data_IF_244488495947
#
_entry.id   IF_244488495947
#
_cell.length_a   1.000
_cell.length_b   1.000
_cell.length_c   1.000
_cell.angle_alpha   90.00
_cell.angle_beta   90.00
_cell.angle_gamma   90.00
#
_symmetry.space_group_name_H-M   'P 1'
#
loop_
_entity.id
_entity.type
_entity.pdbx_description
1 polymer ?
#
# COMPACT_ATOMS: atom_id res chain seq x y z
N UNK A 1 23.39 10.64 8.31
CA UNK A 1 22.77 11.36 9.40
C UNK A 1 21.94 11.18 9.99
N UNK A 2 22.09 11.38 11.77
CA UNK A 2 21.13 10.34 12.48
C UNK A 2 20.63 11.84 13.49
N UNK A 3 19.28 11.16 13.92
CA UNK A 3 19.22 12.88 14.81
C UNK A 3 18.26 14.43 13.90
N UNK A 4 18.47 14.84 14.68
CA UNK A 4 18.14 16.83 13.98
C UNK A 4 19.26 16.77 13.39
N UNK A 5 18.80 17.04 12.09
CA UNK A 5 19.85 17.51 11.12
C UNK A 5 18.84 19.05 10.58
N UNK A 6 19.54 20.03 9.94
CA UNK A 6 18.64 21.06 9.48
C UNK A 6 16.97 21.39 10.26
N UNK A 7 17.31 21.24 11.49
CA UNK A 7 15.94 21.72 12.09
C UNK A 7 15.07 20.50 11.84
N UNK A 8 15.10 19.56 11.35
CA UNK A 8 14.29 18.40 11.03
C UNK A 8 14.97 16.93 11.66
N UNK A 9 13.81 16.01 11.70
CA UNK A 9 14.38 15.01 12.55
C UNK A 9 14.29 13.80 11.36
N UNK A 10 16.12 13.31 10.97
CA UNK A 10 16.15 12.09 10.39
C UNK A 10 16.18 11.17 10.58
N UNK A 11 15.62 10.18 10.54
CA UNK A 11 15.36 8.89 10.47
C UNK A 11 16.64 7.60 10.13
N UNK A 12 15.80 6.86 9.76
CA UNK A 12 17.33 5.72 9.46
C UNK A 12 17.49 6.10 7.39
N UNK A 13 16.66 7.07 7.26
CA UNK A 13 16.61 6.95 5.52
C UNK A 13 17.75 8.18 5.62
N UNK A 14 18.01 8.26 4.06
CA UNK A 14 19.11 9.64 3.61
C UNK A 14 17.89 11.00 3.77
N UNK A 15 16.13 10.95 3.82
CA UNK A 15 15.96 11.89 3.74
C UNK A 15 14.68 11.94 4.53
N UNK A 16 14.40 12.56 5.34
CA UNK A 16 13.19 12.98 6.47
C UNK A 16 11.48 12.49 5.31
N UNK A 17 12.02 13.14 4.21
CA UNK A 17 10.85 12.93 3.49
C UNK A 17 9.85 11.76 3.07
N UNK A 18 11.20 10.58 2.63
CA UNK A 18 10.45 9.19 2.69
C UNK A 18 10.46 8.74 4.00
N UNK A 19 10.90 8.96 5.24
CA UNK A 19 9.98 8.34 6.30
C UNK A 19 9.01 8.90 6.54
N UNK A 20 8.51 9.99 6.30
CA UNK A 20 7.46 10.36 6.87
C UNK A 20 6.08 10.06 5.87
N UNK A 21 6.53 9.77 4.57
CA UNK A 21 5.71 8.98 3.79
C UNK A 21 5.14 7.86 4.06
N UNK A 22 6.32 7.14 4.68
CA UNK A 22 5.92 6.05 5.10
C UNK A 22 5.13 5.69 6.01
N UNK A 23 5.73 6.73 6.98
CA UNK A 23 4.77 6.77 8.40
C UNK A 23 3.38 7.40 8.18
N UNK A 24 3.23 8.21 7.31
CA UNK A 24 1.78 8.53 7.07
C UNK A 24 0.88 7.11 6.06
N UNK A 25 1.60 5.98 5.27
CA UNK A 25 1.21 4.83 5.00
C UNK A 25 0.76 4.34 6.33
N UNK A 26 1.79 3.48 6.76
CA UNK A 26 1.48 3.16 7.94
C UNK A 26 0.50 3.73 8.97
N UNK A 27 0.01 4.71 9.36
CA UNK A 27 -1.04 5.59 9.69
C UNK A 27 -2.63 5.29 9.18
N UNK A 28 -2.46 5.04 7.76
CA UNK A 28 -3.74 5.04 6.71
C UNK A 28 -3.92 3.35 7.26
N UNK A 29 -2.96 2.62 6.90
CA UNK A 29 -3.20 0.55 7.39
C UNK A 29 -3.69 0.78 8.45
N UNK A 30 -3.00 1.54 9.54
CA UNK A 30 -3.24 1.12 10.85
C UNK A 30 -4.75 2.46 11.11
N UNK A 31 -5.32 2.98 11.07
CA UNK A 31 -6.61 3.61 11.22
C UNK A 31 -7.51 2.55 10.47
N UNK A 32 -7.71 2.45 8.98
CA UNK A 32 -8.44 1.40 8.41
C UNK A 32 -8.86 0.00 9.47
N UNK A 33 -7.66 -0.31 10.48
CA UNK A 33 -7.95 -1.87 10.54
C UNK A 33 -8.38 -1.78 12.08
N UNK A 34 -8.38 -0.16 12.33
CA UNK A 34 -8.53 -0.28 14.06
C UNK A 34 -9.64 -0.95 14.84
N UNK A 35 -11.03 -0.77 13.90
CA UNK A 35 -12.36 -1.92 14.55
C UNK A 35 -11.94 -3.45 14.42
N UNK A 36 -11.12 -3.96 14.06
CA UNK A 36 -11.21 -5.31 13.54
C UNK A 36 -10.24 -5.69 14.99
N UNK A 37 -8.98 -4.96 15.43
CA UNK A 37 -8.23 -5.36 16.38
C UNK A 37 -9.05 -5.63 17.51
N UNK A 38 -8.05 -6.48 18.65
CA UNK A 38 -8.57 -6.88 20.05
C UNK A 38 -7.78 -5.65 20.35
N UNK A 39 -8.56 -5.51 21.55
CA UNK A 39 -7.97 -4.67 22.62
C UNK A 39 -6.15 -4.11 22.75
N UNK A 40 -5.58 -5.31 23.26
CA UNK A 40 -4.25 -5.20 23.38
C UNK A 40 -3.36 -4.45 22.06
N UNK A 41 -3.79 -5.24 20.84
CA UNK A 41 -3.38 -4.88 19.42
C UNK A 41 -3.80 -3.59 19.40
N UNK A 42 -4.90 -3.36 19.61
CA UNK A 42 -5.56 -1.75 19.09
C UNK A 42 -4.67 -0.62 20.11
N UNK A 43 -4.12 -1.29 21.08
CA UNK A 43 -3.44 -0.13 21.68
C UNK A 43 -2.01 -0.08 21.65
N UNK A 44 -1.72 -1.04 20.67
CA UNK A 44 -0.92 -0.68 20.43
C UNK A 44 -0.59 -0.26 18.85
N UNK A 45 -1.49 -0.61 18.09
CA UNK A 45 -1.55 0.31 16.71
C UNK A 45 -2.11 1.89 17.04
N UNK A 46 -2.77 2.05 18.05
CA UNK A 46 -2.76 3.44 18.45
C UNK A 46 -1.54 4.28 18.79
N UNK A 47 -0.36 3.26 19.55
CA UNK A 47 0.75 4.19 20.20
C UNK A 47 1.43 4.39 18.63
N UNK A 48 1.20 3.27 17.99
CA UNK A 48 2.04 3.45 16.50
C UNK A 48 1.62 4.47 15.82
N UNK A 49 0.10 4.74 15.79
CA UNK A 49 -0.14 6.00 15.45
C UNK A 49 0.21 7.49 15.50
N UNK A 50 -0.01 7.29 16.88
CA UNK A 50 0.64 8.77 17.67
C UNK A 50 2.32 8.51 17.42
N UNK A 51 3.09 7.71 17.51
CA UNK A 51 4.28 8.00 17.00
C UNK A 51 4.70 8.24 15.95
N UNK A 52 4.20 8.02 14.65
CA UNK A 52 4.25 7.88 13.35
C UNK A 52 4.21 9.35 12.80
N UNK A 53 2.82 9.75 13.73
CA UNK A 53 2.46 10.72 13.29
C UNK A 53 3.15 12.09 13.97
N UNK A 54 3.69 11.72 15.18
CA UNK A 54 4.84 12.85 16.06
C UNK A 54 5.87 13.32 15.30
N UNK A 55 6.36 11.83 14.48
CA UNK A 55 7.79 11.77 13.19
C UNK A 55 6.95 12.75 12.10
N UNK A 56 6.14 12.43 11.71
CA UNK A 56 5.56 13.90 10.47
C UNK A 56 5.82 14.95 10.99
N UNK A 57 5.17 15.63 12.06
CA UNK A 57 5.49 17.15 12.57
C UNK A 57 7.04 17.14 12.57
N UNK A 58 7.45 16.69 13.56
CA UNK A 58 9.27 16.41 13.30
C UNK A 58 10.32 16.70 12.34
N UNK A 59 9.68 15.95 11.25
CA UNK A 59 10.61 15.92 9.91
C UNK A 59 10.41 16.91 9.59
N UNK A 60 9.07 17.98 9.29
CA UNK A 60 8.58 19.07 8.91
C UNK A 60 8.51 18.76 7.52
N UNK A 61 7.99 17.42 6.68
CA UNK A 61 7.95 17.22 5.49
C UNK A 61 6.35 18.09 4.72
N UNK A 62 6.47 19.43 4.19
CA UNK A 62 5.37 19.68 3.64
C UNK A 62 4.78 18.67 2.50
N UNK A 63 5.25 18.17 1.49
CA UNK A 63 4.92 16.74 1.06
C UNK A 63 4.20 16.11 1.59
N UNK A 64 4.50 15.13 3.09
CA UNK A 64 3.39 14.83 3.71
C UNK A 64 2.71 15.33 4.49
N UNK A 65 2.38 16.98 4.72
CA UNK A 65 0.99 17.60 4.79
C UNK A 65 0.24 17.33 3.71
N UNK A 66 0.87 17.77 2.69
CA UNK A 66 -0.14 17.83 1.48
C UNK A 66 -0.78 16.37 1.38
N UNK A 67 0.21 15.40 0.86
CA UNK A 67 -0.40 13.59 1.25
C UNK A 67 -1.80 13.80 2.22
N UNK A 68 -1.26 13.96 3.23
CA UNK A 68 -2.60 13.70 4.32
C UNK A 68 -3.58 14.65 4.11
N UNK A 69 -3.38 15.02 3.74
CA UNK A 69 -4.78 16.27 3.67
C UNK A 69 -5.57 15.83 2.57
N UNK A 70 -4.98 15.63 1.08
CA UNK A 70 -5.57 14.86 0.37
C UNK A 70 -6.32 13.31 0.63
N UNK A 71 -5.04 12.50 1.35
CA UNK A 71 -5.92 11.10 1.69
C UNK A 71 -7.09 11.70 2.35
N UNK A 72 -7.17 11.95 3.51
CA UNK A 72 -8.46 12.78 4.07
C UNK A 72 -9.55 13.44 3.28
N UNK A 73 -9.17 13.87 2.29
CA UNK A 73 -10.47 14.01 1.52
C UNK A 73 -10.91 13.20 0.79
N UNK A 74 -9.96 12.22 -0.17
CA UNK A 74 -10.52 11.38 -0.51
C UNK A 74 -10.95 10.20 0.15
N UNK A 75 -10.54 9.71 1.43
CA UNK A 75 -11.16 9.27 2.41
C UNK A 75 -13.05 9.60 2.77
N UNK A 76 -12.80 10.94 3.29
CA UNK A 76 -14.10 11.58 3.33
C UNK A 76 -15.00 11.86 1.83
N UNK A 77 -14.50 11.28 1.16
CA UNK A 77 -15.25 11.56 -0.10
C UNK A 77 -15.93 9.73 -0.34
N UNK A 78 -15.01 9.02 -0.04
CA UNK A 78 -15.63 8.03 -0.35
C UNK A 78 -16.36 7.27 0.89
N UNK A 79 -16.06 7.72 2.48
CA UNK A 79 -16.78 7.07 3.40
C UNK A 79 -18.16 8.04 3.92
N UNK A 80 -17.96 8.84 3.38
CA UNK A 80 -19.70 9.63 3.59
C UNK A 80 -20.78 9.71 2.56
N UNK A 81 -21.90 9.57 2.60
CA UNK A 81 -22.52 9.31 1.35
C UNK A 81 -22.33 10.85 0.90
N UNK A 82 -22.56 10.91 -0.37
CA UNK A 82 -22.80 12.29 -1.17
C UNK A 82 -24.46 13.60 -0.55
N UNK A 83 -24.58 12.97 0.24
CA UNK A 83 -25.74 13.97 1.14
C UNK A 83 -25.12 14.23 2.50
N UNK A 84 -23.71 14.05 2.70
CA UNK A 84 -23.27 14.28 3.89
C UNK A 84 -22.06 15.54 3.68
N UNK A 85 -22.34 16.27 2.86
CA UNK A 85 -21.15 16.97 2.42
C UNK A 85 -20.71 17.80 3.49
N UNK A 86 -21.43 18.37 4.44
CA UNK A 86 -20.88 19.11 6.11
C UNK A 86 -19.83 18.01 6.70
N UNK A 87 -20.03 17.06 6.33
CA UNK A 87 -19.20 15.94 7.20
C UNK A 87 -17.81 15.69 6.56
N UNK A 88 -17.53 15.53 5.16
CA UNK A 88 -16.97 15.73 4.22
C UNK A 88 -15.66 16.69 4.71
N UNK A 89 -16.63 17.87 4.66
CA UNK A 89 -15.91 19.50 4.99
C UNK A 89 -15.14 19.39 6.12
N UNK A 90 -15.96 19.20 7.18
CA UNK A 90 -15.53 19.12 8.29
C UNK A 90 -14.49 18.23 8.66
N UNK A 91 -14.35 17.09 7.87
CA UNK A 91 -13.08 16.04 8.00
C UNK A 91 -11.70 16.83 7.48
N UNK A 92 -11.89 17.32 6.34
CA UNK A 92 -10.80 18.39 5.72
C UNK A 92 -10.37 19.63 6.54
N UNK A 93 -11.53 20.36 7.01
CA UNK A 93 -10.78 21.29 7.91
C UNK A 93 -10.38 20.87 8.95
N UNK A 94 -10.87 20.23 9.99
CA UNK A 94 -9.97 19.24 10.77
C UNK A 94 -8.81 19.42 10.64
N UNK A 95 -8.92 18.21 9.37
CA UNK A 95 -7.04 17.76 9.16
C UNK A 95 -6.29 18.63 9.09
N UNK A 96 -6.76 20.07 8.14
CA UNK A 96 -5.92 20.87 7.86
C UNK A 96 -5.88 21.76 9.09
N UNK A 97 -7.35 21.64 9.53
CA UNK A 97 -6.09 22.52 11.05
C UNK A 97 -5.54 22.11 12.38
N UNK A 98 -5.64 20.77 12.31
CA UNK A 98 -4.71 19.35 12.68
C UNK A 98 -3.01 19.87 12.19
N UNK A 99 -2.87 19.56 11.05
CA UNK A 99 -1.62 20.03 10.33
C UNK A 99 -1.04 21.33 10.68
N UNK A 100 -2.08 22.42 10.62
CA UNK A 100 -1.68 24.03 10.98
C UNK A 100 -1.37 24.07 12.78
N UNK A 101 -1.85 23.34 13.63
CA UNK A 101 -1.71 23.35 14.77
C UNK A 101 -0.40 22.69 15.20
N UNK A 102 0.01 21.46 14.53
CA UNK A 102 0.94 20.46 14.54
C UNK A 102 1.93 21.59 14.08
N UNK A 103 2.60 21.98 13.05
CA UNK A 103 3.51 23.18 12.65
C UNK A 103 4.02 23.69 13.35
N UNK A 104 2.48 24.88 13.48
CA UNK A 104 2.77 26.05 14.76
C UNK A 104 3.35 25.49 16.37
N UNK A 105 2.69 24.94 16.83
CA UNK A 105 2.94 23.73 18.11
C UNK A 105 4.47 23.32 18.15
N UNK A 106 5.26 22.89 17.09
CA UNK A 106 6.35 22.20 16.87
C UNK A 106 7.43 23.98 17.09
N UNK A 107 7.02 24.71 16.09
CA UNK A 107 7.74 26.30 16.31
C UNK A 107 7.70 26.81 17.27
N UNK A 108 6.65 27.23 17.90
CA UNK A 108 6.43 27.68 19.31
C UNK A 108 7.05 26.88 20.45
N UNK A 109 7.25 25.51 20.46
CA UNK A 109 7.75 25.12 21.48
C UNK A 109 9.32 24.84 21.57
N UNK A 110 9.88 24.83 19.57
CA UNK A 110 11.29 24.99 19.32
C UNK A 110 11.69 26.54 19.79
N UNK A 111 11.08 27.78 19.64
CA UNK A 111 11.21 28.59 20.21
C UNK A 111 11.42 28.77 21.93
N UNK A 112 10.62 28.39 22.41
CA UNK A 112 10.75 28.09 23.75
C UNK A 112 11.93 27.68 24.27
N UNK A 113 11.87 26.55 23.73
CA UNK A 113 13.12 25.93 23.63
C UNK A 113 14.58 27.06 23.58
N UNK A 114 14.58 27.19 23.21
CA UNK A 114 15.91 28.08 22.12
C UNK A 114 15.86 29.33 23.54
N UNK A 115 14.64 30.17 24.06
CA UNK A 115 14.87 31.21 24.56
C UNK A 115 15.44 30.49 26.01
N UNK A 116 14.93 29.36 26.51
CA UNK A 116 15.37 28.54 27.93
C UNK A 116 16.70 28.75 27.68
N UNK A 117 17.37 28.16 26.46
CA UNK A 117 18.76 27.70 26.78
C UNK A 117 19.82 28.57 25.80
N UNK A 118 18.91 30.10 26.00
CA UNK A 118 20.20 30.42 24.57
C UNK A 118 21.58 31.20 25.53
N UNK A 119 21.76 31.72 26.82
CA UNK A 119 22.81 31.17 27.23
C UNK A 119 23.67 30.33 27.05
N UNK A 120 23.34 28.43 27.32
CA UNK A 120 23.98 27.50 26.70
C UNK A 120 24.39 27.50 25.13
N UNK A 121 23.73 28.01 24.34
CA UNK A 121 24.12 27.73 23.32
C UNK A 121 24.90 28.75 22.54
N UNK A 122 24.75 30.26 22.99
CA UNK A 122 25.92 31.00 23.22
C UNK A 122 27.42 30.37 23.46
N UNK A 123 27.47 30.03 24.42
CA UNK A 123 28.85 29.41 24.86
C UNK A 123 29.18 27.49 24.09
N UNK A 124 28.15 27.51 23.24
CA UNK A 124 29.43 25.91 22.81
C UNK A 124 29.08 26.52 21.38
N UNK A 125 28.34 27.79 20.79
CA UNK A 125 29.02 28.44 19.76
C UNK A 125 30.34 28.46 19.86
N UNK A 126 30.74 29.78 20.86
CA UNK A 126 32.11 30.34 21.27
C UNK A 126 32.92 28.93 21.39
N UNK A 127 32.59 28.10 21.69
CA UNK A 127 33.83 26.70 21.61
C UNK A 127 33.82 26.04 20.43
N UNK A 128 32.88 26.20 19.48
CA UNK A 128 33.06 25.55 17.96
C UNK A 128 32.62 24.45 17.67
N UNK A 129 31.35 24.26 18.83
CA UNK A 129 30.56 22.89 18.59
C UNK A 129 28.97 23.46 18.31
N UNK A 130 29.31 22.86 16.85
CA UNK A 130 27.94 23.56 15.99
C UNK A 130 26.95 22.75 16.60
N UNK A 131 26.11 22.61 17.68
CA UNK A 131 24.76 22.26 18.04
C UNK A 131 23.95 22.85 18.00
N UNK A 132 23.68 23.56 16.86
CA UNK A 132 22.16 24.11 16.54
C UNK A 132 21.08 23.42 16.29
N UNK A 133 20.56 23.01 17.68
CA UNK A 133 19.07 22.68 17.87
C UNK A 133 18.03 23.53 17.26
N UNK A 134 18.43 23.94 16.02
CA UNK A 134 16.93 25.02 15.60
C UNK A 134 16.16 24.13 14.77
N UNK A 135 14.48 24.38 15.21
CA UNK A 135 13.46 24.10 14.64
C UNK A 135 13.18 24.49 13.55
N UNK A 136 13.90 25.70 13.30
CA UNK A 136 13.56 26.46 11.92
C UNK A 136 14.50 26.04 10.58
N UNK A 137 13.88 25.96 9.94
CA UNK A 137 14.46 25.81 8.44
C UNK A 137 15.49 26.48 7.96
N UNK A 138 16.36 26.17 7.87
CA UNK A 138 17.53 26.79 6.71
C UNK A 138 17.69 27.13 5.54
N UNK A 139 16.95 25.79 5.43
CA UNK A 139 17.06 25.37 3.84
C UNK A 139 15.80 26.34 3.04
N UNK A 140 15.03 27.09 3.23
CA UNK A 140 14.34 27.95 2.83
C UNK A 140 14.23 29.13 3.18
N UNK A 141 14.33 30.16 2.03
CA UNK A 141 14.01 31.73 2.04
C UNK A 141 12.73 32.19 2.09
N UNK A 142 12.38 33.21 2.21
CA UNK A 142 11.19 33.69 1.65
C UNK A 142 10.87 33.84 0.45
N UNK A 143 12.37 33.57 -0.23
CA UNK A 143 12.72 34.50 -1.55
C UNK A 143 12.49 32.96 -2.74
N UNK A 144 12.42 31.53 -2.03
CA UNK A 144 12.62 30.53 -2.24
C UNK A 144 11.94 29.52 -1.86
N UNK A 145 11.04 29.39 -1.92
CA UNK A 145 9.81 28.30 -1.16
C UNK A 145 9.78 27.03 -1.66
N UNK A 146 10.13 27.18 -3.40
CA UNK A 146 10.60 26.01 -3.83
C UNK A 146 11.74 25.04 -3.59
N UNK A 147 12.75 25.69 -2.87
CA UNK A 147 13.95 24.96 -2.84
C UNK A 147 14.95 24.65 -4.37
N UNK A 148 14.51 25.57 -4.95
CA UNK A 148 15.16 25.52 -6.51
C UNK A 148 14.36 24.34 -7.24
N UNK A 149 13.12 24.04 -6.87
CA UNK A 149 12.59 22.54 -8.01
C UNK A 149 12.23 22.89 -9.09
N UNK A 150 11.71 24.49 -8.89
CA UNK A 150 11.33 24.88 -10.08
C UNK A 150 12.91 25.30 -11.59
N UNK A 151 13.64 25.61 -11.24
CA UNK A 151 14.91 25.76 -11.86
C UNK A 151 15.52 24.43 -12.07
N UNK A 152 15.18 23.12 -11.03
CA UNK A 152 15.78 22.10 -11.59
C UNK A 152 14.85 21.15 -12.51
N UNK A 153 13.22 21.20 -12.64
CA UNK A 153 12.77 20.87 -12.99
C UNK A 153 12.25 21.25 -14.84
N UNK A 154 12.67 22.86 -14.95
CA UNK A 154 13.56 23.74 -15.91
C UNK A 154 14.29 23.05 -16.99
N UNK A 155 15.30 23.10 -15.58
CA UNK A 155 16.66 22.31 -16.61
C UNK A 155 16.44 21.06 -16.97
N UNK A 156 15.70 20.20 -16.00
CA UNK A 156 15.46 18.73 -16.73
C UNK A 156 14.62 18.59 -18.04
N UNK A 157 13.59 19.40 -18.13
CA UNK A 157 12.57 19.37 -19.27
C UNK A 157 13.48 19.80 -20.43
N UNK A 158 14.63 20.72 -20.42
CA UNK A 158 15.19 20.93 -21.81
C UNK A 158 16.06 20.41 -22.37
N UNK A 159 16.65 18.67 -21.47
CA UNK A 159 16.83 17.66 -21.82
C UNK A 159 16.19 16.57 -22.60
N UNK A 160 15.00 16.58 -22.37
CA UNK A 160 13.99 15.94 -22.72
C UNK A 160 13.79 15.40 -24.31
N UNK A 161 13.58 16.85 -24.96
CA UNK A 161 13.46 16.55 -27.20
C UNK A 161 14.48 16.54 -27.61
N UNK A 162 15.92 16.11 -26.25
CA UNK A 162 17.25 16.09 -27.20
C UNK A 162 17.52 14.67 -26.92
N UNK A 163 16.66 13.64 -26.15
CA UNK A 163 16.65 12.31 -26.32
C UNK A 163 15.00 11.82 -25.86
N UNK A 164 14.61 11.80 -26.85
CA UNK A 164 12.94 11.83 -26.28
C UNK A 164 12.78 10.13 -25.92
N UNK A 165 13.14 9.09 -26.87
CA UNK A 165 12.44 7.52 -26.78
C UNK A 165 13.40 6.98 -25.48
N UNK A 166 14.69 6.81 -25.70
CA UNK A 166 15.52 6.33 -24.40
C UNK A 166 15.96 6.82 -23.06
N UNK A 167 15.82 8.48 -22.92
CA UNK A 167 16.20 9.36 -22.06
C UNK A 167 17.71 8.96 -21.98
N UNK A 168 18.90 9.71 -20.68
CA UNK A 168 19.36 9.32 -20.08
C UNK A 168 20.28 8.91 -19.27
N UNK A 169 19.79 7.60 -19.06
CA UNK A 169 19.57 6.72 -18.01
C UNK A 169 20.35 7.07 -16.23
N UNK A 170 20.14 6.30 -15.64
CA UNK A 170 19.93 6.83 -14.17
C UNK A 170 21.33 6.62 -14.15
N UNK A 171 21.77 5.56 -14.57
CA UNK A 171 23.46 4.81 -14.13
C UNK A 171 24.49 6.19 -15.09
N UNK A 172 24.30 6.81 -15.88
CA UNK A 172 25.06 7.77 -16.41
C UNK A 172 24.44 9.13 -17.20
N UNK A 173 23.36 9.83 -16.44
CA UNK A 173 22.82 10.76 -17.22
C UNK A 173 23.69 11.62 -16.54
N UNK A 174 24.41 12.02 -15.54
CA UNK A 174 25.36 13.08 -15.28
C UNK A 174 26.34 13.21 -16.84
N UNK A 175 27.54 12.34 -16.52
CA UNK A 175 28.62 12.24 -17.70
C UNK A 175 27.52 12.33 -19.25
N UNK A 176 26.94 11.11 -19.77
CA UNK A 176 25.98 11.83 -20.87
C UNK A 176 24.87 12.86 -20.96
N UNK A 177 24.64 14.00 -19.83
CA UNK A 177 23.92 15.28 -19.89
C UNK A 177 25.10 16.17 -20.22
N UNK A 178 26.19 16.43 -19.52
CA UNK A 178 27.59 17.13 -19.97
C UNK A 178 28.04 17.18 -21.62
N UNK A 179 27.64 15.94 -22.60
CA UNK A 179 27.92 16.10 -23.76
C UNK A 179 27.09 16.78 -24.18
N UNK A 180 25.95 16.75 -24.02
CA UNK A 180 24.17 17.83 -24.65
C UNK A 180 24.46 19.07 -24.31
N UNK A 181 24.87 19.63 -22.88
CA UNK A 181 24.42 20.73 -22.04
C UNK A 181 25.41 21.12 -20.69
N UNK A 182 26.44 21.15 -20.39
CA UNK A 182 27.55 20.74 -19.74
C UNK A 182 27.43 22.29 -18.38
N UNK A 183 26.38 23.49 -19.04
CA UNK A 183 26.41 24.47 -18.11
C UNK A 183 24.93 24.06 -17.61
N UNK A 184 23.91 23.69 -18.17
CA UNK A 184 22.53 23.68 -17.50
C UNK A 184 22.69 23.16 -15.65
N UNK A 185 21.43 23.52 -15.21
CA UNK A 185 21.84 24.00 -14.45
C UNK A 185 21.50 22.50 -13.13
N UNK A 186 20.56 21.67 -13.80
CA UNK A 186 21.16 19.81 -12.98
C UNK A 186 22.12 19.42 -13.42
N UNK A 187 23.01 19.77 -14.52
CA UNK A 187 24.23 19.19 -14.57
C UNK A 187 25.19 20.02 -13.69
N UNK A 188 25.04 21.61 -13.51
CA UNK A 188 26.32 22.34 -13.44
C UNK A 188 26.20 22.08 -11.74
N UNK A 189 24.83 21.61 -10.94
CA UNK A 189 24.99 21.57 -9.72
C UNK A 189 24.79 20.15 -9.21
N UNK A 190 24.71 19.19 -9.79
CA UNK A 190 24.70 17.54 -9.78
C UNK A 190 23.13 17.67 -9.04
N UNK A 191 22.41 17.61 -9.37
CA UNK A 191 20.71 17.83 -8.45
C UNK A 191 20.49 16.74 -9.40
N UNK A 192 19.56 15.99 -8.34
CA UNK A 192 18.32 15.08 -8.92
C UNK A 192 17.12 15.35 -8.94
N UNK A 193 16.45 15.30 -10.15
CA UNK A 193 14.87 15.79 -10.44
C UNK A 193 14.14 16.60 -9.26
N UNK A 194 14.41 15.30 -8.43
CA UNK A 194 13.08 16.12 -7.40
C UNK A 194 11.72 16.29 -7.34
N UNK A 195 11.29 14.93 -8.92
CA UNK A 195 10.13 14.68 -9.35
C UNK A 195 10.05 13.35 -10.20
N UNK A 196 9.91 12.64 -9.38
CA UNK A 196 10.08 11.23 -9.84
C UNK A 196 9.56 10.56 -11.26
N UNK A 197 8.58 11.41 -11.73
CA UNK A 197 7.37 11.46 -12.95
C UNK A 197 8.72 11.83 -13.75
N UNK A 198 9.06 13.08 -13.48
CA UNK A 198 10.24 14.31 -14.88
C UNK A 198 11.60 12.75 -14.63
N UNK A 199 12.16 12.39 -13.52
CA UNK A 199 12.89 11.54 -13.55
C UNK A 199 13.12 10.44 -14.10
N UNK A 200 11.87 9.59 -13.93
CA UNK A 200 11.17 8.64 -14.73
C UNK A 200 11.68 8.89 -16.85
N UNK A 201 10.97 9.96 -16.70
CA UNK A 201 10.88 10.54 -18.49
C UNK A 201 12.16 11.01 -18.88
N UNK A 202 13.06 11.32 -17.85
CA UNK A 202 14.54 11.95 -18.09
C UNK A 202 15.53 9.93 -18.15
N UNK A 203 15.37 9.85 -17.35
CA UNK A 203 16.08 8.54 -17.34
C UNK A 203 15.63 7.24 -18.62
N UNK A 204 14.50 7.03 -18.54
CA UNK A 204 13.57 6.12 -19.87
C UNK A 204 13.79 6.80 -20.93
N UNK A 205 13.21 8.18 -21.05
CA UNK A 205 12.70 8.29 -22.37
C UNK A 205 11.06 7.75 -22.22
N UNK A 206 10.35 7.95 -23.55
CA UNK A 206 8.68 7.77 -23.91
C UNK A 206 8.75 6.08 -23.63
N UNK A 207 10.00 5.45 -23.99
CA UNK A 207 9.68 3.97 -24.28
C UNK A 207 9.65 3.62 -22.86
N UNK A 208 10.07 3.83 -21.53
CA UNK A 208 9.99 3.46 -20.32
C UNK A 208 8.77 4.64 -19.61
N UNK A 209 8.51 5.84 -19.79
CA UNK A 209 7.04 6.27 -18.91
C UNK A 209 6.25 5.72 -19.65
N UNK A 210 5.59 6.00 -20.98
CA UNK A 210 4.39 5.42 -21.16
C UNK A 210 3.70 4.34 -20.94
N UNK A 211 4.50 2.97 -20.77
CA UNK A 211 4.09 1.78 -19.34
C UNK A 211 3.60 1.89 -18.51
N UNK A 212 4.59 2.81 -17.59
CA UNK A 212 4.27 3.48 -16.70
C UNK A 212 2.93 4.52 -16.51
N UNK A 213 2.75 5.40 -17.53
CA UNK A 213 1.57 5.56 -17.42
C UNK A 213 0.53 5.44 -17.55
N UNK A 214 0.54 4.47 -19.10
CA UNK A 214 -0.64 3.39 -18.87
C UNK A 214 -0.99 2.15 -17.88
N UNK A 215 -0.04 1.83 -16.71
CA UNK A 215 -0.55 1.41 -15.67
C UNK A 215 -1.08 2.31 -14.86
N UNK A 216 -0.91 3.62 -15.01
CA UNK A 216 -1.16 4.60 -13.68
C UNK A 216 -2.90 4.85 -14.18
N UNK A 217 -2.87 5.25 -15.37
CA UNK A 217 -4.48 5.26 -16.12
C UNK A 217 -4.99 4.04 -16.06
N UNK A 218 -4.80 2.96 -16.12
CA UNK A 218 -5.29 1.68 -15.57
C UNK A 218 -5.64 1.93 -13.99
N UNK A 219 -4.57 1.65 -13.45
CA UNK A 219 -5.33 1.92 -12.07
C UNK A 219 -6.11 3.08 -11.92
N UNK A 220 -6.19 4.21 -12.11
CA UNK A 220 -7.29 5.16 -11.76
C UNK A 220 -8.31 4.99 -12.16
N UNK A 221 -8.96 4.56 -13.97
CA UNK A 221 -9.47 3.68 -14.15
C UNK A 221 -10.58 2.81 -13.61
N UNK A 222 -9.79 1.26 -13.32
CA UNK A 222 -10.47 0.52 -12.39
C UNK A 222 -10.58 0.84 -11.11
N UNK A 223 -10.24 1.78 -10.36
CA UNK A 223 -10.67 2.00 -8.88
C UNK A 223 -11.87 3.33 -8.99
N UNK A 224 -12.08 3.81 -10.26
CA UNK A 224 -13.14 4.98 -9.89
C UNK A 224 -14.57 4.10 -10.64
N UNK A 225 -14.21 3.02 -11.41
CA UNK A 225 -15.19 2.36 -11.36
C UNK A 225 -15.43 1.35 -10.45
N UNK A 226 -15.01 0.86 -9.93
CA UNK A 226 -15.08 -0.03 -8.52
C UNK A 226 -15.81 0.83 -7.65
N UNK A 227 -15.23 2.12 -7.91
CA UNK A 227 -15.65 2.90 -6.13
C UNK A 227 -17.09 3.13 -7.15
N UNK A 228 -17.47 3.49 -8.10
CA UNK A 228 -18.92 3.78 -8.48
C UNK A 228 -20.18 2.67 -8.34
N UNK A 229 -19.38 1.21 -8.51
CA UNK A 229 -20.07 0.40 -8.28
C UNK A 229 -20.30 0.19 -6.91
N UNK A 230 -19.57 -0.07 -6.64
CA UNK A 230 -19.61 -0.07 -4.54
C UNK A 230 -20.17 0.77 -4.31
N UNK A 231 -20.28 2.04 -4.49
CA UNK A 231 -21.44 3.39 -3.74
C UNK A 231 -22.99 2.96 -4.29
N UNK A 232 -22.77 2.38 -5.31
CA UNK A 232 -24.51 1.82 -6.10
C UNK A 232 -24.91 0.54 -5.02
N UNK A 233 -24.02 -0.31 -4.55
CA UNK A 233 -23.90 -1.95 -3.91
C UNK A 233 -24.01 -1.32 -2.32
N UNK A 234 -23.70 0.25 -1.77
CA UNK A 234 -23.79 0.37 -0.69
C UNK A 234 -22.62 -0.20 0.15
N UNK A 235 -21.42 -0.88 -0.61
CA UNK A 235 -20.30 -1.71 0.23
C UNK A 235 -18.88 -1.02 0.21
N UNK A 236 -18.65 -0.75 1.10
CA UNK A 236 -17.53 -0.02 1.62
C UNK A 236 -16.28 -0.81 2.49
N UNK A 237 -15.51 -1.34 1.43
CA UNK A 237 -14.71 -2.52 2.30
C UNK A 237 -13.48 -1.70 2.34
N UNK A 238 -12.81 -1.37 3.64
CA UNK A 238 -11.90 -1.04 4.53
C UNK A 238 -10.50 -1.31 3.29
N UNK A 239 -10.45 -2.49 3.29
CA UNK A 239 -9.01 -2.97 2.33
C UNK A 239 -8.71 -2.39 1.30
N UNK A 240 -9.94 -2.61 0.58
CA UNK A 240 -9.67 -1.74 -0.97
C UNK A 240 -9.65 -0.16 -0.83
N UNK A 241 -9.89 0.57 0.17
CA UNK A 241 -9.75 2.03 0.15
C UNK A 241 -8.87 2.25 1.29
N UNK A 242 -7.79 1.61 2.40
CA UNK A 242 -6.87 1.68 2.37
C UNK A 242 -5.68 1.32 1.64
N UNK A 243 -5.94 0.29 0.39
CA UNK A 243 -4.99 0.13 -0.26
C UNK A 243 -4.86 1.32 -1.82
N UNK A 244 -6.07 1.90 -1.88
CA UNK A 244 -6.09 3.07 -2.74
C UNK A 244 -5.76 4.22 -2.42
N UNK A 245 -5.69 4.38 -0.78
CA UNK A 245 -5.48 5.48 -0.56
C UNK A 245 -3.81 5.52 0.01
N UNK A 246 -3.08 4.61 0.36
CA UNK A 246 -1.93 4.76 0.19
C UNK A 246 -1.02 4.69 -1.46
N UNK A 247 -1.80 4.05 -2.25
CA UNK A 247 -1.46 4.23 -3.61
C UNK A 247 -1.41 5.22 -3.88
N UNK A 248 -2.18 6.38 -3.47
CA UNK A 248 -2.61 7.71 -4.01
C UNK A 248 -1.35 8.61 -3.32
N UNK A 249 -1.01 8.08 -1.72
CA UNK A 249 -0.26 9.24 -1.41
C UNK A 249 0.96 9.00 -1.68
N UNK A 250 1.51 7.88 -2.34
CA UNK A 250 2.71 7.19 -3.13
C UNK A 250 2.99 8.15 -4.37
N UNK A 251 2.17 8.03 -4.93
CA UNK A 251 1.83 9.00 -6.25
C UNK A 251 2.17 10.17 -6.40
N UNK A 252 1.33 10.64 -4.99
CA UNK A 252 1.61 12.26 -5.03
C UNK A 252 2.78 12.97 -4.49
N UNK A 253 3.12 12.62 -3.81
CA UNK A 253 4.13 11.98 -3.28
C UNK A 253 5.73 12.11 -4.16
N UNK A 254 5.68 11.23 -4.98
CA UNK A 254 6.19 11.54 -6.72
C UNK A 254 6.15 12.46 -7.45
N UNK A 255 5.58 13.53 -7.25
CA UNK A 255 5.86 15.20 -7.31
C UNK A 255 7.00 15.57 -7.01
N UNK A 256 7.04 15.80 -5.48
CA UNK A 256 8.29 16.03 -4.60
C UNK A 256 9.40 15.53 -4.58
N UNK A 257 9.24 13.86 -4.66
CA UNK A 257 10.51 12.93 -4.47
C UNK A 257 11.02 12.67 -6.16
N UNK A 258 12.43 12.18 -5.51
CA UNK A 258 12.96 11.74 -6.47
C UNK A 258 13.65 10.23 -6.27
N UNK A 259 14.09 9.15 -7.31
CA UNK A 259 14.22 7.77 -6.57
C UNK A 259 13.19 6.97 -6.62
N UNK A 260 11.97 7.22 -6.67
CA UNK A 260 11.03 6.58 -5.62
C UNK A 260 10.16 5.38 -6.77
N UNK A 261 10.17 5.64 -8.26
CA UNK A 261 9.64 4.93 -9.14
C UNK A 261 10.67 4.70 -9.90
N UNK A 262 12.22 4.80 -9.53
CA UNK A 262 13.65 4.27 -10.19
C UNK A 262 14.18 3.53 -8.96
N UNK A 263 14.84 2.42 -9.33
CA UNK A 263 15.85 1.76 -8.42
C UNK A 263 14.44 0.63 -7.94
N UNK A 264 15.55 0.19 -6.20
CA UNK A 264 14.63 -0.56 -5.68
C UNK A 264 14.85 0.22 -4.15
N UNK A 265 13.66 0.65 -4.32
CA UNK A 265 13.54 1.82 -3.34
C UNK A 265 12.07 1.42 -2.65
N UNK A 266 12.13 1.45 -1.10
CA UNK A 266 10.97 1.08 -0.22
C UNK A 266 9.75 1.65 -1.02
N UNK A 267 9.77 2.82 -1.11
CA UNK A 267 8.57 3.45 -1.62
C UNK A 267 7.67 2.97 -2.67
N UNK A 268 8.97 2.62 -3.40
CA UNK A 268 8.40 1.73 -5.27
C UNK A 268 8.23 0.03 -5.03
N UNK A 269 8.84 -0.37 -4.34
CA UNK A 269 8.40 -1.66 -3.71
C UNK A 269 7.31 -1.40 -3.14
N UNK A 270 6.55 -0.72 -1.93
CA UNK A 270 5.61 -1.06 -1.61
C UNK A 270 4.09 -0.31 -2.70
N UNK A 271 4.80 0.53 -3.54
CA UNK A 271 3.65 1.32 -4.72
C UNK A 271 3.22 -0.02 -5.03
N UNK A 272 3.88 -0.90 -5.87
CA UNK A 272 3.72 -1.77 -6.66
C UNK A 272 3.10 -3.11 -6.24
N UNK A 273 3.65 -3.56 -5.01
CA UNK A 273 2.97 -4.47 -4.29
C UNK A 273 1.51 -4.40 -3.56
N UNK A 274 1.24 -2.99 -3.46
CA UNK A 274 -0.03 -2.67 -2.66
C UNK A 274 -1.24 -2.61 -4.20
N UNK A 275 -0.48 -2.07 -5.05
CA UNK A 275 -1.35 -1.57 -6.36
C UNK A 275 -1.55 -2.75 -7.24
N UNK A 276 -0.45 -3.83 -7.40
CA UNK A 276 -0.78 -5.21 -7.11
C UNK A 276 -1.67 -5.60 -6.60
N UNK A 277 -2.03 -5.75 -5.69
CA UNK A 277 -3.06 -6.57 -4.43
C UNK A 277 -4.11 -5.79 -4.65
N UNK A 278 -4.47 -4.53 -4.85
CA UNK A 278 -5.45 -4.00 -5.42
C UNK A 278 -6.38 -4.25 -6.63
N UNK A 279 -4.99 -4.23 -7.74
CA UNK A 279 -5.82 -5.28 -9.13
C UNK A 279 -6.10 -6.65 -8.82
N UNK A 280 -5.20 -6.99 -8.58
CA UNK A 280 -6.40 -8.62 -8.15
C UNK A 280 -7.52 -8.09 -7.09
N UNK A 281 -7.77 -7.74 -6.22
CA UNK A 281 -8.93 -7.72 -5.30
C UNK A 281 -9.82 -6.89 -6.24
N UNK A 282 -9.66 -5.88 -7.37
CA UNK A 282 -10.90 -5.61 -8.45
C UNK A 282 -11.14 -6.30 -9.34
N UNK A 283 -10.62 -6.93 -10.13
CA UNK A 283 -10.49 -7.55 -11.36
C UNK A 283 -11.18 -9.02 -10.55
N UNK A 284 -10.96 -9.89 -9.31
CA UNK A 284 -11.99 -10.46 -8.97
C UNK A 284 -13.02 -10.29 -9.64
N UNK A 285 -13.47 -11.03 -10.38
CA UNK A 285 -15.45 -11.16 -11.15
C UNK A 285 -15.85 -11.64 -9.44
N UNK A 286 -16.64 -10.59 -8.48
CA UNK A 286 -17.43 -11.23 -8.04
C UNK A 286 -18.87 -12.10 -8.91
N UNK A 287 -18.86 -12.84 -9.66
CA UNK A 287 -19.75 -13.25 -10.75
C UNK A 287 -21.33 -13.85 -9.74
N UNK A 288 -21.94 -13.39 -8.78
CA UNK A 288 -22.66 -13.89 -8.05
C UNK A 288 -22.44 -14.80 -6.67
N UNK A 289 -21.17 -14.76 -6.20
CA UNK A 289 -20.99 -15.21 -5.36
C UNK A 289 -20.84 -14.67 -3.90
N UNK A 290 -21.56 -15.14 -3.00
CA UNK A 290 -21.36 -14.44 -1.54
C UNK A 290 -20.45 -15.20 -0.63
N UNK A 291 -19.56 -14.28 -0.07
CA UNK A 291 -18.72 -15.22 0.89
C UNK A 291 -19.79 -15.42 1.92
N UNK A 292 -19.33 -17.00 1.83
CA UNK A 292 -20.10 -17.60 3.16
C UNK A 292 -19.24 -17.05 4.25
N UNK A 293 -19.74 -17.09 5.85
CA UNK A 293 -19.27 -16.88 7.44
C UNK A 293 -18.78 -18.46 7.19
N UNK A 294 -18.26 -18.54 8.50
CA UNK A 294 -17.50 -20.18 9.14
C UNK A 294 -18.78 -21.02 8.81
N UNK A 295 -20.17 -20.76 9.09
CA UNK A 295 -20.81 -21.90 9.91
C UNK A 295 -21.43 -22.08 8.49
N UNK A 296 -21.62 -21.25 7.53
CA UNK A 296 -22.24 -21.62 6.35
C UNK A 296 -20.83 -21.93 5.67
N UNK A 297 -19.58 -22.03 5.91
CA UNK A 297 -18.89 -22.93 5.07
C UNK A 297 -18.66 -24.15 5.64
N UNK A 298 -18.85 -24.47 6.54
CA UNK A 298 -19.35 -25.82 7.37
C UNK A 298 -20.42 -26.68 7.17
N UNK A 299 -21.69 -25.82 6.85
CA UNK A 299 -22.69 -26.73 5.70
C UNK A 299 -22.73 -26.72 4.87
N UNK A 300 -22.08 -26.35 3.80
CA UNK A 300 -21.95 -26.36 2.44
C UNK A 300 -20.70 -27.72 2.82
N UNK A 301 -19.44 -27.72 3.46
CA UNK A 301 -18.93 -29.02 3.11
C UNK A 301 -19.50 -30.33 4.30
N UNK A 302 -20.00 -29.98 4.73
CA UNK A 302 -20.95 -31.04 5.24
C UNK A 302 -22.19 -31.97 4.05
N UNK A 303 -22.29 -30.80 3.57
CA UNK A 303 -23.18 -31.26 2.17
C UNK A 303 -22.29 -31.95 1.07
N UNK A 304 -21.04 -31.53 0.74
CA UNK A 304 -20.55 -32.57 -0.06
C UNK A 304 -20.04 -33.69 0.46
N UNK A 305 -19.59 -33.64 1.73
CA UNK A 305 -19.15 -34.88 2.42
C UNK A 305 -20.27 -35.85 2.19
N UNK A 306 -21.14 -35.76 2.48
CA UNK A 306 -22.58 -36.37 2.35
C UNK A 306 -22.99 -37.01 1.35
N UNK A 307 -22.80 -35.99 0.02
CA UNK A 307 -22.64 -36.23 -1.55
C UNK A 307 -21.54 -37.42 -1.44
N UNK A 308 -20.46 -37.27 -1.23
CA UNK A 308 -19.38 -38.28 -1.33
C UNK A 308 -19.56 -39.34 -0.72
N UNK A 309 -20.20 -39.22 0.61
CA UNK A 309 -20.88 -40.87 1.44
C UNK A 309 -21.73 -41.46 0.49
N UNK A 310 -22.76 -40.95 0.18
CA UNK A 310 -23.63 -41.34 -0.44
C UNK A 310 -23.26 -42.44 -1.87
N UNK A 311 -22.66 -41.73 -2.77
CA UNK A 311 -22.08 -41.79 -3.86
C UNK A 311 -21.08 -43.05 -3.15
N UNK A 312 -19.87 -43.24 -2.42
CA UNK A 312 -19.25 -43.96 -1.95
C UNK A 312 -20.43 -45.43 -1.23
N UNK A 313 -21.24 -45.64 -0.68
CA UNK A 313 -22.10 -46.27 -0.28
C UNK A 313 -22.54 -47.14 -1.67
N UNK A 314 -23.02 -46.13 -2.73
CA UNK A 314 -24.04 -46.46 -3.95
C UNK A 314 -22.91 -47.43 -4.80
N UNK A 315 -21.63 -46.89 -4.86
CA UNK A 315 -20.82 -47.97 -5.56
C UNK A 315 -19.61 -48.66 -5.20
N UNK A 316 -20.09 -48.72 -3.69
CA UNK A 316 -18.79 -49.80 -2.52
C UNK A 316 -17.62 -49.27 -2.62
N UNK A 317 -17.40 -48.24 -2.70
CA UNK A 317 -16.12 -47.59 -2.60
C UNK A 317 -16.05 -47.31 -1.13
N UNK A 318 -14.61 -47.95 -0.62
CA UNK A 318 -14.84 -47.75 1.27
C UNK A 318 -13.67 -46.14 1.23
N UNK A 319 -13.60 -45.96 2.12
CA UNK A 319 -12.87 -44.76 2.37
C UNK A 319 -12.87 -44.27 3.62
N UNK A 320 -11.63 -43.82 4.60
CA UNK A 320 -11.77 -43.41 5.90
C UNK A 320 -11.40 -41.77 6.14
N UNK A 321 -11.54 -41.04 6.74
CA UNK A 321 -11.60 -39.82 7.40
C UNK A 321 -10.10 -39.53 7.43
N UNK A 322 -9.48 -38.70 6.90
CA UNK A 322 -7.80 -38.34 7.49
C UNK A 322 -7.54 -37.12 7.88
N UNK A 323 -6.70 -37.36 8.71
CA UNK A 323 -5.69 -35.99 9.26
C UNK A 323 -6.81 -35.08 9.81
N UNK A 324 -6.94 -33.53 10.32
CA UNK A 324 -7.35 -32.72 10.79
C UNK A 324 -9.17 -33.38 11.30
N UNK A 325 -10.01 -33.94 9.78
CA UNK A 325 -10.94 -34.07 9.57
C UNK A 325 -11.44 -35.32 10.76
N UNK A 326 -10.56 -36.95 10.96
CA UNK A 326 -10.47 -37.73 11.58
C UNK A 326 -10.30 -37.33 13.19
N UNK A 327 -9.00 -35.93 13.30
CA UNK A 327 -9.29 -35.51 14.71
C UNK A 327 -10.22 -34.83 15.20
N UNK A 328 -10.45 -34.07 14.41
CA UNK A 328 -12.23 -33.54 14.76
C UNK A 328 -13.39 -34.45 15.20
N UNK A 329 -13.29 -35.44 14.40
CA UNK A 329 -14.31 -36.50 14.83
C UNK A 329 -14.51 -37.07 15.58
N UNK A 330 -12.99 -37.83 15.97
CA UNK A 330 -12.67 -37.99 17.39
C UNK A 330 -12.30 -37.41 18.93
N UNK A 331 -12.26 -36.05 18.20
CA UNK A 331 -11.68 -35.29 19.65
C UNK A 331 -12.95 -34.67 20.05
N UNK A 332 -13.36 -33.74 18.59
CA UNK A 332 -14.07 -32.69 18.94
C UNK A 332 -15.57 -33.24 18.57
N UNK A 333 -15.81 -34.33 18.28
CA UNK A 333 -17.03 -34.85 17.51
C UNK A 333 -17.99 -34.05 16.46
N UNK A 334 -17.08 -33.80 15.73
CA UNK A 334 -17.07 -32.53 14.49
C UNK A 334 -15.75 -32.05 14.20
N UNK A 335 -15.97 -30.80 13.64
CA UNK A 335 -15.06 -30.43 13.35
C UNK A 335 -14.04 -29.42 13.92
N UNK A 336 -12.88 -29.62 13.68
CA UNK A 336 -11.97 -28.69 14.67
C UNK A 336 -12.13 -27.13 14.39
N UNK A 337 -12.42 -26.40 15.43
CA UNK A 337 -13.18 -24.89 15.15
C UNK A 337 -12.55 -24.01 13.95
N UNK A 338 -10.79 -24.01 13.81
CA UNK A 338 -10.30 -23.48 12.76
C UNK A 338 -9.94 -24.16 11.80
N UNK A 339 -10.83 -25.75 11.41
CA UNK A 339 -10.45 -26.09 10.48
C UNK A 339 -11.57 -26.09 9.06
N UNK A 340 -11.09 -25.75 7.92
CA UNK A 340 -11.60 -25.27 6.96
C UNK A 340 -11.58 -26.17 5.25
N UNK A 341 -11.55 -27.48 5.53
CA UNK A 341 -11.18 -28.56 4.51
C UNK A 341 -12.20 -30.23 5.22
N UNK A 342 -12.20 -30.99 4.35
CA UNK A 342 -13.20 -32.16 4.98
C UNK A 342 -11.58 -33.25 3.95
N UNK A 343 -10.80 -34.09 4.79
CA UNK A 343 -9.85 -34.95 3.88
C UNK A 343 -10.74 -36.04 4.29
N UNK A 344 -10.43 -37.10 3.17
CA UNK A 344 -10.83 -38.59 3.56
C UNK A 344 -9.64 -39.24 2.25
N UNK A 345 -9.15 -40.52 2.71
CA UNK A 345 -8.15 -41.21 2.36
C UNK A 345 -8.75 -42.40 1.78
N UNK A 346 -8.47 -42.72 1.05
CA UNK A 346 -8.70 -44.08 0.19
C UNK A 346 -7.43 -45.15 -0.45
N UNK A 347 -7.73 -45.98 -0.59
CA UNK A 347 -6.90 -47.43 -1.48
C UNK A 347 -6.71 -46.45 -2.95
N UNK A 348 -6.01 -46.67 -3.68
CA UNK A 348 -5.52 -46.18 -5.17
C UNK A 348 -6.54 -46.30 -6.11
N UNK A 349 -6.77 -48.32 -5.88
CA UNK A 349 -8.25 -48.47 -6.60
C UNK A 349 -9.46 -47.91 -6.18
N UNK A 350 -10.00 -47.79 -4.89
CA UNK A 350 -10.93 -46.80 -4.57
C UNK A 350 -10.86 -45.58 -4.88
N UNK A 351 -9.56 -44.73 -5.26
CA UNK A 351 -9.89 -43.47 -5.12
C UNK A 351 -10.25 -43.22 -6.83
N UNK A 352 -9.65 -44.40 -7.32
CA UNK A 352 -9.68 -44.04 -9.05
C UNK A 352 -11.20 -43.96 -9.63
N UNK A 353 -11.86 -45.05 -8.42
CA UNK A 353 -13.29 -45.66 -8.69
C UNK A 353 -14.43 -44.41 -8.69
N UNK A 354 -13.67 -43.65 -7.12
CA UNK A 354 -14.31 -42.46 -6.65
C UNK A 354 -14.21 -41.55 -7.76
N UNK A 355 -13.27 -40.96 -8.27
CA UNK A 355 -12.64 -40.35 -9.24
C UNK A 355 -14.25 -40.34 -10.23
N UNK A 356 -13.57 -41.57 -10.96
CA UNK A 356 -14.63 -42.08 -12.03
C UNK A 356 -16.43 -41.86 -11.91
N UNK A 357 -16.43 -42.20 -10.17
CA UNK A 357 -18.35 -42.08 -9.92
C UNK A 357 -19.16 -40.19 -10.27
N UNK A 358 -17.95 -39.65 -9.54
CA UNK A 358 -17.90 -38.13 -9.40
C UNK A 358 -18.57 -37.57 -10.88
N UNK A 359 -17.75 -38.10 -11.78
CA UNK A 359 -17.35 -37.83 -13.32
C UNK A 359 -19.14 -38.24 -13.70
N UNK A 360 -19.27 -39.61 -13.50
CA UNK A 360 -20.56 -40.50 -14.31
C UNK A 360 -21.72 -39.68 -14.06
N UNK A 361 -21.69 -39.43 -12.49
CA UNK A 361 -22.81 -38.98 -11.69
C UNK A 361 -23.42 -37.30 -12.02
N UNK A 362 -22.11 -36.67 -12.73
CA UNK A 362 -22.29 -35.38 -13.10
C UNK A 362 -23.50 -34.60 -12.35
N UNK A 363 -23.19 -34.74 -11.36
CA UNK A 363 -24.48 -33.82 -10.26
C UNK A 363 -24.62 -32.40 -10.75
N UNK A 364 -25.49 -31.47 -10.42
CA UNK A 364 -25.47 -30.41 -10.95
C UNK A 364 -24.67 -29.39 -9.80
N UNK A 365 -24.52 -29.83 -9.06
CA UNK A 365 -23.99 -28.88 -7.35
C UNK A 365 -22.81 -29.19 -7.83
N UNK A 366 -22.04 -30.55 -7.18
CA UNK A 366 -21.07 -30.88 -6.78
C UNK A 366 -20.01 -30.99 -8.32
N UNK A 367 -19.10 -30.71 -8.42
CA UNK A 367 -17.95 -30.71 -9.40
C UNK A 367 -16.53 -31.24 -8.55
N UNK A 368 -15.91 -32.00 -9.39
CA UNK A 368 -14.32 -32.53 -9.46
C UNK A 368 -13.49 -31.44 -10.57
N UNK A 369 -12.37 -31.19 -9.39
CA UNK A 369 -11.37 -30.30 -10.34
C UNK A 369 -9.98 -31.52 -9.47
N UNK A 370 -9.50 -31.67 -10.87
CA UNK A 370 -7.93 -32.17 -11.26
C UNK A 370 -7.35 -31.79 -12.26
N UNK A 371 -6.25 -32.25 -12.27
CA UNK A 371 -4.98 -31.88 -13.10
C UNK A 371 -5.34 -32.73 -14.43
N UNK A 372 -6.30 -34.23 -14.38
CA UNK A 372 -6.46 -34.48 -15.69
C UNK A 372 -7.57 -33.95 -16.39
N UNK A 373 -8.85 -32.79 -15.79
CA UNK A 373 -9.78 -32.05 -16.40
C UNK A 373 -9.60 -30.37 -16.48
N UNK A 374 -8.35 -30.14 -15.63
CA UNK A 374 -8.15 -28.62 -15.99
C UNK A 374 -5.94 -28.69 -15.18
N UNK A 375 -6.00 -28.57 -16.77
CA UNK A 375 -4.23 -28.61 -16.56
C UNK A 375 -3.51 -27.61 -15.69
N UNK A 376 -4.18 -27.01 -15.33
CA UNK A 376 -4.13 -25.42 -13.98
C UNK A 376 -3.70 -25.88 -12.84
N UNK A 377 -4.38 -27.51 -12.38
CA UNK A 377 -4.71 -27.67 -11.33
C UNK A 377 -3.55 -27.81 -11.00
N UNK A 378 -3.13 -27.40 -9.20
CA UNK A 378 -1.91 -27.44 -8.95
C UNK A 378 -1.61 -28.73 -7.39
N UNK A 379 -2.46 -29.50 -7.35
CA UNK A 379 -2.68 -30.53 -6.55
C UNK A 379 -2.48 -31.67 -7.43
N UNK A 380 -2.04 -32.88 -6.70
CA UNK A 380 -1.19 -34.03 -6.98
C UNK A 380 -2.28 -35.01 -6.71
N UNK A 381 -3.72 -34.47 -6.03
CA UNK A 381 -5.27 -35.42 -5.87
C UNK A 381 -6.67 -34.19 -6.33
N UNK A 382 -7.27 -34.96 -6.86
CA UNK A 382 -8.62 -34.33 -6.64
C UNK A 382 -9.22 -34.22 -5.79
N UNK A 383 -10.20 -32.75 -5.96
CA UNK A 383 -10.77 -32.10 -4.89
C UNK A 383 -12.32 -32.25 -5.50
N UNK A 384 -13.25 -32.30 -4.55
CA UNK A 384 -14.79 -32.04 -4.91
C UNK A 384 -15.37 -31.02 -4.25
N UNK A 385 -16.19 -30.21 -4.99
CA UNK A 385 -16.61 -28.82 -4.28
C UNK A 385 -17.98 -28.79 -5.01
N UNK A 386 -18.93 -27.75 -4.60
CA UNK A 386 -19.72 -27.36 -4.66
C UNK A 386 -19.80 -25.88 -5.59
#
# INVERSE_FOLDING_TARGET
RQGFVESRLFGILASPNYLSIISLIIIIYLWMRLSALNKIVKSLAISSIVLNFAYIVLSGSRTTYICLVVAAFLYSLIKFEYSNKAKSFVTVLLTVGLVFLSYNGVKYSSDLYLKAHSAEIQLNKEKGENNNLTLERTDTSEENISNNRFAIWQSTASFIPKRPLFGYSAGNWYELGKTYDASAYIIKEHYLTHNGYLELLFYNGLLGFLPFAAFMISFIWASIKKFLKDKKDKITDNELVSGLLMTVVILISNLFLSSTLYGISLLGCILFIISGYYFSVISKKRDGYRQLNEEEIKEVELGVMDYIHNLCQKENINYSLAYGTLLGAVRHKGYIPWDDDVDISLKRDEYDKLYQAVLRDNDPIYKVASWENDARYPYPFYRVYD
#
